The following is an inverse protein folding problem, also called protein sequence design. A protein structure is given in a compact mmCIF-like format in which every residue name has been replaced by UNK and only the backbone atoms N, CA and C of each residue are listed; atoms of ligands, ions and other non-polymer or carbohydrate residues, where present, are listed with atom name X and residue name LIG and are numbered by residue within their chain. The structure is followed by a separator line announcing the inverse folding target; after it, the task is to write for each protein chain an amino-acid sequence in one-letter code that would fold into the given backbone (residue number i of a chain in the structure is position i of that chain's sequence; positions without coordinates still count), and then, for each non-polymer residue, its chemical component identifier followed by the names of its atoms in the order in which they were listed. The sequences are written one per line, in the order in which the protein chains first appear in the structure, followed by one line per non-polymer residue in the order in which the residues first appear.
data_IF_563995947704
#
_entry.id   IF_563995947704
#
_cell.length_a   1.000
_cell.length_b   1.000
_cell.length_c   1.000
_cell.angle_alpha   90.00
_cell.angle_beta   90.00
_cell.angle_gamma   90.00
#
_symmetry.space_group_name_H-M   'P 1'
#
loop_
_entity.id
_entity.type
_entity.pdbx_description
1 polymer ?
#
# COMPACT_ATOMS: atom_id res chain seq x y z
N UNK A 1 15.04 8.46 13.98
CA UNK A 1 13.51 7.86 13.97
C UNK A 1 12.97 8.52 13.06
N UNK A 2 11.98 7.78 12.67
CA UNK A 2 11.06 7.73 11.33
C UNK A 2 10.49 9.14 11.15
N UNK A 3 10.24 9.81 12.27
CA UNK A 3 9.77 11.35 12.29
C UNK A 3 11.16 11.86 11.88
N UNK A 4 12.54 11.93 11.80
CA UNK A 4 13.44 12.40 11.19
C UNK A 4 13.44 11.84 9.72
N UNK A 5 12.89 10.92 9.24
CA UNK A 5 13.17 10.31 7.74
C UNK A 5 12.28 11.59 7.46
N UNK A 6 10.68 11.57 8.05
CA UNK A 6 9.81 11.79 6.84
C UNK A 6 10.19 13.32 6.74
N UNK A 7 11.06 14.27 8.04
CA UNK A 7 11.44 15.78 8.03
C UNK A 7 12.54 15.81 6.76
N UNK A 8 13.47 14.66 6.23
CA UNK A 8 14.10 15.15 5.25
C UNK A 8 14.15 13.90 4.24
N UNK A 9 13.21 13.73 3.68
CA UNK A 9 12.74 12.83 2.56
C UNK A 9 12.45 14.35 1.72
N UNK A 10 13.35 14.09 -0.01
CA UNK A 10 13.43 15.07 -0.42
C UNK A 10 12.44 14.88 -1.46
N UNK A 11 11.26 13.94 -1.44
CA UNK A 11 10.48 13.71 -2.82
C UNK A 11 9.27 13.04 -1.97
N UNK A 12 8.08 12.82 -2.85
CA UNK A 12 6.97 12.10 -2.27
C UNK A 12 7.07 10.22 -2.62
N UNK A 13 6.42 10.20 -1.56
CA UNK A 13 6.48 8.79 -1.36
C UNK A 13 5.31 8.11 -1.64
N UNK A 14 5.24 6.64 -1.90
CA UNK A 14 3.63 6.26 -1.57
C UNK A 14 4.54 4.62 -0.75
N UNK A 15 3.68 4.30 0.30
CA UNK A 15 4.17 3.30 1.37
C UNK A 15 2.80 2.40 0.51
N UNK A 16 3.11 1.16 0.31
CA UNK A 16 2.37 0.34 -0.38
C UNK A 16 2.63 -1.11 0.48
N UNK A 17 1.30 -1.64 1.31
CA UNK A 17 1.24 -2.45 1.78
C UNK A 17 0.64 -3.86 0.92
N UNK A 18 1.07 -4.83 0.38
CA UNK A 18 0.73 -5.92 0.28
C UNK A 18 0.23 -7.24 0.68
N UNK A 19 -1.32 -7.53 1.17
CA UNK A 19 -1.13 -8.70 1.74
C UNK A 19 -1.17 -9.86 0.54
N UNK A 20 -0.96 -10.98 1.21
CA UNK A 20 -1.02 -12.23 0.14
C UNK A 20 -1.29 -13.67 1.43
N UNK A 21 -1.64 -14.21 0.76
CA UNK A 21 -2.30 -15.58 1.44
C UNK A 21 -0.44 -16.11 1.78
N UNK A 22 -0.20 -16.44 2.70
CA UNK A 22 1.19 -17.36 3.13
C UNK A 22 0.95 -18.77 2.65
N UNK A 23 2.52 -18.56 1.96
CA UNK A 23 2.71 -19.88 1.21
C UNK A 23 3.19 -20.84 2.31
N UNK A 24 3.05 -21.82 3.01
CA UNK A 24 2.91 -22.79 3.62
C UNK A 24 3.61 -23.73 3.22
N UNK A 25 3.54 -24.26 1.86
CA UNK A 25 3.50 -25.75 1.31
C UNK A 25 5.04 -26.03 2.15
N UNK A 26 6.24 -25.16 1.54
CA UNK A 26 7.43 -25.81 2.34
C UNK A 26 7.74 -26.25 3.67
N UNK A 27 6.67 -25.74 4.65
CA UNK A 27 6.24 -25.65 5.79
C UNK A 27 5.88 -27.22 5.75
N UNK A 28 4.60 -27.60 5.40
CA UNK A 28 4.24 -28.32 5.52
C UNK A 28 5.15 -29.64 4.64
N UNK A 29 5.43 -30.16 3.50
CA UNK A 29 6.51 -30.36 3.45
C UNK A 29 7.23 -31.12 4.24
N UNK A 30 7.84 -29.96 5.10
CA UNK A 30 9.19 -30.30 6.24
C UNK A 30 8.34 -31.08 7.18
N UNK A 31 7.32 -30.61 7.78
CA UNK A 31 6.32 -31.56 8.09
C UNK A 31 6.15 -33.22 8.49
N UNK A 32 5.58 -33.56 7.06
CA UNK A 32 5.77 -34.47 6.35
C UNK A 32 6.52 -35.53 5.86
N UNK A 33 7.78 -34.61 6.22
CA UNK A 33 9.34 -35.60 5.91
C UNK A 33 9.54 -35.86 7.29
N UNK A 34 9.26 -34.80 8.34
CA UNK A 34 9.93 -35.12 9.90
C UNK A 34 8.47 -36.37 9.81
N UNK A 35 7.74 -36.70 9.67
CA UNK A 35 6.61 -37.67 9.58
C UNK A 35 6.88 -39.19 9.27
N UNK A 36 7.13 -38.45 8.21
CA UNK A 36 7.89 -40.15 7.76
C UNK A 36 9.08 -40.52 8.28
N UNK A 37 10.20 -39.94 8.98
CA UNK A 37 11.44 -40.27 9.76
C UNK A 37 11.08 -40.66 11.10
N UNK A 38 10.14 -40.53 11.09
CA UNK A 38 9.80 -40.25 12.56
C UNK A 38 8.95 -42.11 13.43
N UNK A 39 10.12 -42.77 14.01
CA UNK A 39 9.62 -44.20 14.22
C UNK A 39 8.31 -44.48 15.89
N UNK A 40 8.71 -43.17 16.55
CA UNK A 40 7.42 -43.30 17.59
C UNK A 40 6.65 -42.80 17.21
N UNK A 41 5.52 -44.14 17.32
CA UNK A 41 3.79 -44.23 16.78
C UNK A 41 3.58 -42.55 17.90
N UNK A 42 3.42 -42.36 18.58
CA UNK A 42 3.03 -41.26 19.85
C UNK A 42 3.59 -40.12 19.13
N UNK A 43 4.82 -39.96 18.82
CA UNK A 43 5.49 -38.79 18.42
C UNK A 43 4.82 -38.63 16.52
N UNK A 44 4.60 -39.82 16.12
CA UNK A 44 3.70 -39.52 15.11
C UNK A 44 2.48 -38.84 14.93
N UNK A 45 1.68 -39.72 15.81
CA UNK A 45 0.26 -39.15 16.07
C UNK A 45 0.82 -37.03 16.49
N UNK A 46 1.38 -36.91 17.26
CA UNK A 46 1.57 -35.28 17.34
C UNK A 46 1.86 -34.47 16.22
N UNK A 47 2.61 -35.01 15.25
CA UNK A 47 3.19 -34.67 13.90
C UNK A 47 2.15 -34.44 13.07
N UNK A 48 1.00 -35.39 13.38
CA UNK A 48 0.05 -35.17 12.40
C UNK A 48 -1.02 -34.55 13.06
N UNK A 49 -1.12 -34.47 14.28
CA UNK A 49 -2.01 -33.53 14.81
C UNK A 49 -1.27 -32.03 14.80
N UNK A 50 -0.52 -31.48 14.62
CA UNK A 50 0.58 -30.50 14.19
C UNK A 50 0.20 -30.16 12.73
N UNK A 51 0.87 -31.30 11.91
CA UNK A 51 0.63 -30.77 10.74
C UNK A 51 -0.97 -30.70 10.17
N UNK A 52 -2.05 -30.96 10.87
CA UNK A 52 -3.61 -30.72 10.36
C UNK A 52 -3.75 -29.12 11.11
N UNK A 53 -3.04 -29.30 12.10
CA UNK A 53 -3.40 -27.61 12.95
C UNK A 53 -3.29 -26.33 12.02
N UNK A 54 -1.42 -26.87 11.56
CA UNK A 54 -0.86 -25.53 10.44
C UNK A 54 -1.69 -25.74 9.02
N UNK A 55 -1.73 -26.62 8.57
CA UNK A 55 -2.77 -27.13 7.57
C UNK A 55 -4.33 -25.90 7.56
N UNK A 56 -5.30 -26.16 9.08
CA UNK A 56 -6.05 -25.48 8.89
C UNK A 56 -5.72 -23.86 8.99
N UNK A 57 -5.07 -23.71 9.82
CA UNK A 57 -4.30 -21.79 10.09
C UNK A 57 -4.16 -21.41 8.57
N UNK A 58 -2.97 -22.08 8.17
CA UNK A 58 -2.58 -21.50 6.45
C UNK A 58 -3.18 -21.26 5.87
N UNK A 59 -4.57 -22.28 6.13
CA UNK A 59 -5.76 -21.96 4.76
C UNK A 59 -6.68 -21.11 5.17
N UNK A 60 -6.68 -20.83 6.14
CA UNK A 60 -7.84 -19.85 7.01
C UNK A 60 -7.39 -18.40 7.20
N UNK A 61 -6.01 -18.24 7.58
CA UNK A 61 -5.52 -17.10 8.33
C UNK A 61 -4.14 -17.00 8.15
N UNK A 62 -3.61 -17.52 7.71
CA UNK A 62 -2.11 -17.11 7.78
C UNK A 62 -1.79 -15.80 6.05
N UNK A 63 -1.86 -14.69 6.61
CA UNK A 63 -1.65 -13.61 5.62
C UNK A 63 -0.31 -13.21 5.58
N UNK A 64 0.99 -13.15 4.77
CA UNK A 64 1.87 -12.68 4.81
C UNK A 64 1.83 -10.61 4.23
N UNK A 65 2.70 -9.67 4.44
CA UNK A 65 2.39 -8.43 4.19
C UNK A 65 3.73 -8.21 3.43
N UNK A 66 4.03 -7.50 2.37
CA UNK A 66 5.14 -7.11 2.41
C UNK A 66 4.67 -5.54 1.56
N UNK A 67 5.95 -4.77 2.58
CA UNK A 67 5.88 -3.31 2.45
C UNK A 67 6.99 -3.06 1.52
N UNK A 68 6.28 -1.74 0.70
CA UNK A 68 7.18 -1.33 -0.22
C UNK A 68 7.15 -0.44 0.13
N UNK A 69 8.08 0.80 -0.27
CA UNK A 69 8.24 2.19 -0.35
C UNK A 69 8.74 2.97 -1.73
N UNK A 70 7.84 3.37 -2.28
CA UNK A 70 8.28 3.75 -3.68
C UNK A 70 7.93 5.50 -3.68
N UNK A 71 9.26 5.78 -4.32
CA UNK A 71 9.38 7.03 -4.16
C UNK A 71 9.01 7.41 -6.14
N UNK A 72 9.07 8.99 -6.21
CA UNK A 72 8.61 9.70 -7.56
C UNK A 72 9.71 10.64 -7.47
N UNK A 73 10.27 10.78 -8.75
CA UNK A 73 11.11 11.78 -9.15
C UNK A 73 9.94 13.01 -9.53
N UNK A 74 10.22 14.01 -9.37
CA UNK A 74 9.37 15.47 -9.80
C UNK A 74 10.36 16.18 -10.84
N UNK A 75 10.40 16.65 -11.94
CA UNK A 75 10.85 17.37 -12.51
C UNK A 75 11.17 18.89 -11.81
N UNK A 76 12.21 19.43 -12.10
CA UNK A 76 12.39 20.64 -11.95
C UNK A 76 11.91 21.39 -13.06
N UNK A 77 10.77 22.59 -12.66
CA UNK A 77 10.82 23.53 -13.42
C UNK A 77 11.37 24.09 -13.99
N UNK A 78 12.23 23.99 -15.80
CA UNK A 78 13.13 24.91 -16.39
C UNK A 78 14.65 23.76 -16.68
N UNK A 79 14.31 22.71 -15.93
CA UNK A 79 15.63 21.72 -16.60
C UNK A 79 15.48 21.18 -17.63
N UNK A 80 16.89 20.90 -18.72
CA UNK A 80 16.87 20.62 -20.08
C UNK A 80 16.82 19.15 -19.88
N UNK A 81 15.86 18.76 -21.19
CA UNK A 81 15.64 16.97 -20.87
C UNK A 81 16.41 16.10 -20.92
N UNK A 82 17.90 16.83 -21.81
CA UNK A 82 19.14 15.89 -21.47
C UNK A 82 19.70 15.67 -20.29
N UNK A 83 19.55 16.39 -19.14
CA UNK A 83 19.72 16.40 -17.71
C UNK A 83 18.89 15.72 -16.49
N UNK A 84 17.78 15.28 -17.17
CA UNK A 84 16.12 15.12 -16.70
C UNK A 84 16.48 13.73 -15.91
N UNK A 85 16.97 12.78 -17.00
CA UNK A 85 17.19 11.18 -16.85
C UNK A 85 18.57 11.69 -15.52
N UNK A 86 19.65 12.33 -15.54
CA UNK A 86 20.35 11.69 -14.47
C UNK A 86 20.22 12.57 -13.36
N UNK A 87 19.55 13.89 -13.20
CA UNK A 87 18.79 14.64 -12.06
C UNK A 87 17.73 13.21 -11.42
N UNK A 88 16.99 12.82 -12.40
CA UNK A 88 15.81 11.78 -11.87
C UNK A 88 16.81 10.50 -10.80
N UNK A 89 17.60 9.69 -11.65
CA UNK A 89 18.41 8.67 -11.23
C UNK A 89 19.21 9.15 -9.98
N UNK A 90 19.66 10.36 -9.97
CA UNK A 90 20.08 11.18 -8.72
C UNK A 90 19.19 11.23 -7.26
N UNK A 91 18.20 12.07 -7.69
CA UNK A 91 17.28 12.20 -6.81
C UNK A 91 16.75 10.86 -5.76
N UNK A 92 16.30 10.11 -6.90
CA UNK A 92 15.69 8.57 -6.37
C UNK A 92 16.86 8.02 -5.68
N UNK A 93 17.97 7.67 -5.96
CA UNK A 93 19.21 7.10 -5.49
C UNK A 93 20.07 7.86 -3.56
N UNK A 94 19.42 8.81 -3.46
CA UNK A 94 19.22 10.03 -2.45
C UNK A 94 17.98 9.43 -1.76
N UNK A 95 17.12 9.01 -2.32
CA UNK A 95 15.80 8.46 -1.37
C UNK A 95 15.74 7.41 -0.70
N UNK A 96 16.81 6.53 -1.99
CA UNK A 96 16.79 5.05 -1.58
C UNK A 96 17.76 4.99 -0.17
N UNK A 97 19.02 5.58 -0.43
CA UNK A 97 19.69 5.70 0.61
C UNK A 97 19.62 6.69 1.89
N UNK A 98 18.86 7.13 2.08
CA UNK A 98 18.29 8.09 2.99
C UNK A 98 16.92 7.25 3.93
N UNK A 99 16.07 6.51 2.94
CA UNK A 99 14.85 5.73 3.44
C UNK A 99 16.00 4.61 3.86
N UNK A 100 16.95 3.90 3.46
CA UNK A 100 16.91 3.02 3.99
C UNK A 100 18.14 2.71 5.66
N UNK A 101 18.98 4.07 5.40
CA UNK A 101 19.58 4.34 6.84
C UNK A 101 19.02 5.18 7.77
N UNK A 102 17.43 5.50 7.64
CA UNK A 102 16.62 5.58 8.50
C UNK A 102 15.92 5.16 8.97
N UNK A 103 15.40 3.59 7.95
CA UNK A 103 14.61 2.73 8.64
C UNK A 103 15.14 1.53 8.98
N UNK A 104 16.71 1.81 9.10
CA UNK A 104 17.28 0.31 9.59
C UNK A 104 17.60 1.04 11.03
N UNK A 105 17.58 2.22 11.01
CA UNK A 105 18.01 2.44 12.80
C UNK A 105 16.47 3.19 13.80
N UNK A 106 15.67 2.71 12.56
CA UNK A 106 14.06 2.37 13.32
C UNK A 106 13.97 0.98 13.90
N UNK A 107 15.00 0.14 13.06
CA UNK A 107 14.78 -1.25 13.65
C UNK A 107 13.95 -2.27 12.58
N UNK A 108 13.54 -1.67 11.22
CA UNK A 108 13.34 -1.91 10.20
C UNK A 108 14.63 -2.95 9.11
N UNK A 109 14.11 -3.99 8.85
CA UNK A 109 14.78 -4.47 7.22
C UNK A 109 14.18 -4.23 6.54
N UNK A 110 15.62 -3.72 5.93
CA UNK A 110 15.41 -3.32 4.01
C UNK A 110 16.19 -4.37 3.79
N UNK A 111 15.44 -5.00 2.76
CA UNK A 111 15.25 -6.43 1.66
C UNK A 111 16.86 -5.76 0.82
N UNK A 112 17.93 -6.03 0.34
CA UNK A 112 18.53 -6.33 -0.66
C UNK A 112 18.72 -7.10 -1.61
N UNK A 113 18.45 -7.08 -2.84
CA UNK A 113 18.25 -8.32 -4.15
C UNK A 113 19.64 -8.37 -4.51
N UNK A 114 20.51 -9.24 -4.90
CA UNK A 114 21.21 -9.35 -5.70
C UNK A 114 21.36 -9.05 -7.06
N UNK A 115 20.18 -9.26 -7.86
CA UNK A 115 19.65 -8.47 -9.26
C UNK A 115 18.56 -7.53 -9.32
N UNK A 116 18.57 -6.25 -9.02
CA UNK A 116 17.30 -5.57 -9.16
C UNK A 116 16.81 -5.60 -9.74
N UNK A 117 16.45 -6.07 -11.60
CA UNK A 117 16.22 -5.76 -11.91
C UNK A 117 14.81 -6.97 -12.34
N UNK A 118 15.84 -8.23 -12.31
CA UNK A 118 14.62 -9.42 -11.58
C UNK A 118 13.91 -9.13 -10.84
N UNK A 119 14.20 -8.65 -9.55
CA UNK A 119 13.22 -8.77 -8.49
C UNK A 119 12.10 -7.16 -8.89
N UNK A 120 12.75 -6.25 -9.77
CA UNK A 120 11.34 -5.54 -9.94
C UNK A 120 10.30 -5.73 -10.94
N UNK A 121 10.92 -6.88 -12.10
CA UNK A 121 10.09 -7.46 -13.09
C UNK A 121 8.92 -8.50 -11.94
N UNK A 122 9.79 -8.88 -11.23
CA UNK A 122 8.93 -9.88 -10.07
C UNK A 122 7.64 -9.47 -9.34
N UNK A 123 8.18 -8.35 -8.98
CA UNK A 123 7.33 -7.23 -8.37
C UNK A 123 5.95 -6.62 -8.99
N UNK A 124 6.39 -6.19 -9.76
CA UNK A 124 5.31 -5.86 -11.05
C UNK A 124 4.63 -7.01 -11.97
N UNK A 125 5.24 -8.13 -11.61
CA UNK A 125 3.88 -9.50 -12.26
C UNK A 125 3.32 -9.98 -10.69
N UNK A 126 3.92 -9.90 -9.92
CA UNK A 126 3.22 -10.06 -8.58
C UNK A 126 1.83 -9.33 -8.47
N UNK A 127 2.15 -7.72 -8.74
CA UNK A 127 1.16 -6.27 -8.61
C UNK A 127 0.47 -6.57 -9.52
N UNK A 128 0.44 -6.47 -10.60
CA UNK A 128 -0.43 -6.79 -11.99
C UNK A 128 -1.09 -8.21 -12.67
N UNK A 129 -0.64 -9.74 -12.00
CA UNK A 129 -0.81 -10.96 -11.84
C UNK A 129 -1.36 -11.29 -10.35
N UNK A 130 -2.24 -11.00 -9.27
CA UNK A 130 -2.26 -10.91 -8.33
C UNK A 130 -2.35 -12.53 -8.19
N UNK A 131 -3.57 -13.31 -8.60
CA UNK A 131 -3.75 -14.32 -8.51
C UNK A 131 -3.05 -15.78 -9.25
N UNK A 132 -2.20 -15.37 -10.42
CA UNK A 132 -1.48 -16.03 -11.22
C UNK A 132 -0.30 -16.53 -10.47
N UNK A 133 0.47 -15.16 -10.32
CA UNK A 133 1.64 -14.92 -9.34
C UNK A 133 1.61 -15.71 -8.61
N UNK A 134 0.60 -16.68 -7.43
CA UNK A 134 0.55 -17.29 -6.76
C UNK A 134 0.79 -19.03 -7.12
N UNK A 135 0.21 -19.45 -8.50
CA UNK A 135 0.44 -19.95 -9.11
C UNK A 135 1.74 -20.34 -9.35
N UNK A 136 2.02 -19.60 -10.44
CA UNK A 136 3.37 -19.45 -11.38
C UNK A 136 4.38 -18.43 -11.10
N UNK A 137 5.05 -18.79 -10.78
CA UNK A 137 6.57 -17.86 -10.18
C UNK A 137 6.90 -17.17 -11.39
N UNK A 138 7.35 -16.01 -11.45
CA UNK A 138 7.61 -14.80 -11.96
C UNK A 138 9.00 -15.84 -13.42
N UNK A 139 9.85 -16.40 -12.77
CA UNK A 139 10.71 -17.24 -13.65
C UNK A 139 9.44 -18.02 -14.67
N UNK A 140 9.13 -19.19 -14.04
CA UNK A 140 8.27 -19.56 -14.71
C UNK A 140 7.43 -19.14 -15.92
N UNK A 141 6.87 -18.15 -15.53
CA UNK A 141 6.55 -17.52 -17.07
C UNK A 141 6.83 -16.97 -17.78
N UNK A 142 8.71 -16.62 -17.23
CA UNK A 142 9.11 -15.69 -18.45
C UNK A 142 10.12 -17.19 -18.97
N UNK A 143 10.37 -18.30 -18.64
CA UNK A 143 10.60 -19.62 -19.95
C UNK A 143 9.73 -19.58 -20.59
N UNK A 144 8.27 -19.61 -20.10
CA UNK A 144 7.03 -19.94 -20.74
C UNK A 144 7.37 -18.77 -22.13
N UNK A 145 6.89 -17.85 -21.86
CA UNK A 145 6.93 -16.66 -23.12
C UNK A 145 8.38 -16.56 -23.62
N UNK A 146 9.31 -16.91 -23.35
CA UNK A 146 10.96 -16.78 -24.20
C UNK A 146 10.95 -18.53 -25.28
N UNK A 147 10.12 -19.51 -24.50
CA UNK A 147 9.96 -21.14 -25.44
C UNK A 147 9.22 -20.23 -26.75
N UNK A 148 7.71 -19.61 -26.32
CA UNK A 148 7.34 -19.03 -27.53
C UNK A 148 7.73 -18.42 -28.25
N UNK A 149 7.92 -17.34 -27.88
CA UNK A 149 8.67 -15.92 -28.96
C UNK A 149 9.90 -16.69 -29.92
N UNK A 150 10.83 -17.85 -29.09
CA UNK A 150 11.83 -18.46 -29.71
C UNK A 150 10.59 -19.62 -31.20
N UNK A 151 9.98 -20.08 -30.95
CA UNK A 151 9.35 -21.04 -31.59
C UNK A 151 8.68 -20.18 -32.71
N UNK A 152 8.17 -18.79 -32.36
CA UNK A 152 7.85 -18.08 -33.23
C UNK A 152 8.76 -17.63 -34.42
N UNK A 153 9.68 -17.31 -33.97
CA UNK A 153 10.84 -16.89 -34.88
C UNK A 153 11.25 -15.53 -34.20
N UNK A 154 10.81 -14.99 -33.21
CA UNK A 154 10.85 -13.58 -32.98
C UNK A 154 11.64 -13.60 -31.41
N UNK A 155 12.80 -14.26 -31.24
CA UNK A 155 13.38 -14.71 -30.16
C UNK A 155 14.38 -12.70 -29.36
N UNK A 156 14.21 -12.52 -30.33
CA UNK A 156 15.05 -10.80 -30.67
C UNK A 156 14.43 -9.74 -29.76
N UNK A 157 12.92 -9.37 -29.73
CA UNK A 157 12.31 -8.59 -29.65
C UNK A 157 10.70 -9.08 -28.61
N UNK A 158 11.05 -9.73 -27.64
CA UNK A 158 9.99 -10.13 -26.95
C UNK A 158 9.72 -8.57 -26.43
N UNK A 159 8.59 -8.56 -26.21
CA UNK A 159 7.97 -7.06 -25.31
C UNK A 159 8.02 -7.11 -23.81
N UNK A 160 8.36 -6.34 -22.99
CA UNK A 160 8.69 -6.83 -21.24
C UNK A 160 7.19 -6.82 -20.79
N UNK A 161 5.71 -6.56 -21.75
CA UNK A 161 4.64 -6.47 -21.62
C UNK A 161 3.75 -7.74 -21.87
N UNK A 162 4.68 -9.03 -22.38
CA UNK A 162 4.70 -10.16 -22.44
C UNK A 162 4.52 -10.89 -21.37
N UNK A 163 6.10 -10.77 -20.45
CA UNK A 163 6.32 -10.97 -19.41
C UNK A 163 5.09 -10.53 -18.10
N UNK A 164 5.11 -9.24 -18.06
CA UNK A 164 4.50 -8.73 -16.96
C UNK A 164 3.05 -8.20 -17.15
N UNK A 165 2.10 -8.32 -18.89
CA UNK A 165 0.56 -8.39 -18.06
C UNK A 165 -0.25 -9.35 -18.02
N UNK A 166 -1.36 -9.05 -17.52
CA UNK A 166 -2.08 -9.96 -17.48
C UNK A 166 -2.94 -10.87 -18.71
N UNK A 167 -3.68 -11.81 -18.79
CA UNK A 167 -3.64 -12.00 -19.79
C UNK A 167 -5.35 -11.72 -20.55
N UNK A 168 -6.28 -11.18 -18.94
CA UNK A 168 -7.60 -10.84 -19.29
C UNK A 168 -8.21 -9.61 -18.30
N UNK A 169 -8.30 -8.71 -18.60
CA UNK A 169 -8.54 -7.40 -17.75
C UNK A 169 -9.89 -7.25 -18.33
N UNK A 170 -11.21 -6.79 -17.26
CA UNK A 170 -12.02 -6.67 -17.51
C UNK A 170 -12.90 -5.12 -16.76
N UNK A 171 -12.72 -4.19 -17.14
CA UNK A 171 -12.97 -2.70 -17.04
C UNK A 171 -14.75 -2.02 -16.81
N UNK A 172 -15.46 -3.00 -17.46
CA UNK A 172 -16.93 -2.88 -18.13
C UNK A 172 -17.70 -2.58 -16.96
N UNK A 173 -17.37 -2.33 -15.40
CA UNK A 173 -18.19 -2.40 -14.22
C UNK A 173 -17.51 -0.75 -13.52
N UNK A 174 -18.67 -0.39 -13.04
CA UNK A 174 -18.13 1.11 -12.17
C UNK A 174 -17.70 0.97 -11.03
N UNK A 175 -17.97 -0.52 -9.98
CA UNK A 175 -17.81 -1.00 -8.95
C UNK A 175 -16.78 -1.68 -8.84
N UNK A 176 -16.11 -2.53 -9.91
CA UNK A 176 -15.42 -3.12 -9.69
C UNK A 176 -14.56 -3.53 -11.16
N UNK A 177 -13.22 -4.21 -11.10
CA UNK A 177 -13.07 -4.43 -12.32
C UNK A 177 -12.56 -6.27 -12.37
N UNK A 178 -12.03 -6.68 -13.38
CA UNK A 178 -11.71 -8.17 -13.18
C UNK A 178 -10.26 -8.76 -13.86
N UNK A 179 -9.76 -9.00 -13.17
CA UNK A 179 -8.30 -9.32 -13.84
C UNK A 179 -7.98 -10.63 -13.30
N UNK A 180 -7.69 -11.88 -14.91
CA UNK A 180 -7.45 -13.02 -14.75
C UNK A 180 -8.63 -13.98 -13.50
N UNK A 181 -9.78 -13.37 -13.72
CA UNK A 181 -10.59 -13.96 -13.09
C UNK A 181 -10.69 -13.62 -11.35
N UNK A 182 -9.81 -13.05 -10.77
CA UNK A 182 -9.96 -11.97 -9.31
C UNK A 182 -10.81 -10.99 -9.48
N UNK A 183 -11.60 -10.29 -8.72
CA UNK A 183 -12.24 -9.22 -8.54
C UNK A 183 -11.80 -8.03 -7.87
N UNK A 184 -11.45 -6.97 -8.37
CA UNK A 184 -11.07 -5.88 -7.54
C UNK A 184 -12.06 -4.69 -7.64
N UNK A 185 -12.01 -4.10 -6.10
CA UNK A 185 -12.52 -2.47 -5.91
C UNK A 185 -11.76 -1.69 -5.25
N UNK A 186 -11.95 -0.34 -5.71
CA UNK A 186 -10.77 0.67 -4.90
C UNK A 186 -11.57 1.65 -4.04
N UNK A 187 -11.26 1.93 -3.44
CA UNK A 187 -11.87 2.75 -1.94
C UNK A 187 -10.26 3.79 -1.30
N UNK A 188 -11.28 5.18 -2.03
CA UNK A 188 -10.05 6.15 -0.87
C UNK A 188 -11.03 6.45 0.07
N UNK A 189 -10.57 7.24 1.28
CA UNK A 189 -10.26 7.86 2.41
C UNK A 189 -10.39 9.54 1.89
N UNK A 190 -11.82 10.15 1.52
CA UNK A 190 -12.07 11.64 1.37
C UNK A 190 -11.38 12.65 2.20
N UNK A 191 -10.83 13.53 1.77
CA UNK A 191 -10.70 14.57 2.60
C UNK A 191 -11.43 15.04 3.53
N UNK A 192 -12.91 14.85 3.68
CA UNK A 192 -13.90 14.96 4.47
C UNK A 192 -14.23 13.66 5.54
N UNK A 193 -13.49 12.73 4.77
CA UNK A 193 -13.74 11.16 5.66
C UNK A 193 -12.85 11.38 6.56
N UNK A 194 -12.02 11.73 6.95
CA UNK A 194 -11.29 12.29 8.35
C UNK A 194 -11.79 12.47 9.17
N UNK A 195 -11.75 12.03 10.75
CA UNK A 195 -11.67 13.07 12.07
C UNK A 195 -10.78 14.01 12.21
N UNK A 196 -10.66 15.34 12.28
CA UNK A 196 -9.88 16.43 13.33
C UNK A 196 -8.50 15.88 13.77
N UNK A 197 -8.72 14.65 14.32
CA UNK A 197 -7.82 13.84 14.83
C UNK A 197 -7.84 12.69 15.00
N UNK A 198 -7.20 11.78 14.42
CA UNK A 198 -7.33 10.43 14.16
C UNK A 198 -6.00 9.73 15.20
N UNK A 199 -6.65 8.59 15.51
CA UNK A 199 -5.89 7.20 16.62
C UNK A 199 -4.82 7.08 16.38
N UNK A 200 -3.80 7.44 17.09
CA UNK A 200 -2.42 6.82 16.95
C UNK A 200 -3.09 5.03 16.49
N UNK A 201 -2.08 4.81 15.75
CA UNK A 201 -1.77 3.26 15.53
C UNK A 201 -3.31 3.31 13.97
N UNK A 202 -3.70 3.94 14.01
CA UNK A 202 -5.12 3.75 12.89
C UNK A 202 -5.04 2.81 11.40
N UNK A 203 -4.27 2.81 10.95
CA UNK A 203 -3.63 2.30 10.24
C UNK A 203 -3.15 0.55 10.45
N UNK A 204 -2.66 0.37 11.55
CA UNK A 204 -2.35 -0.97 11.78
C UNK A 204 -3.59 -1.71 11.79
N UNK A 205 -4.86 -0.74 11.73
CA UNK A 205 -6.40 -1.80 11.67
C UNK A 205 -6.71 -2.42 10.24
N UNK A 206 -6.10 -1.51 8.78
CA UNK A 206 -6.39 -1.22 7.89
C UNK A 206 -4.92 -2.42 7.52
N UNK A 207 -3.98 -2.56 7.86
CA UNK A 207 -2.95 -3.19 7.35
C UNK A 207 -3.10 -4.45 7.84
N UNK A 208 -3.87 -4.45 9.46
CA UNK A 208 -4.14 -5.91 9.55
C UNK A 208 -5.51 -6.73 9.38
N UNK A 209 -6.37 -5.97 8.01
CA UNK A 209 -7.76 -6.27 7.98
C UNK A 209 -8.20 -7.84 7.31
N UNK A 210 -6.96 -8.19 6.77
CA UNK A 210 -6.81 -9.76 6.49
C UNK A 210 -6.23 -9.92 4.96
N UNK A 211 -6.74 -11.07 4.14
CA UNK A 211 -6.49 -11.31 3.19
C UNK A 211 -6.97 -10.51 1.93
N UNK A 212 -6.30 -9.84 0.91
CA UNK A 212 -6.76 -9.74 -0.09
C UNK A 212 -7.22 -7.89 0.15
N UNK A 213 -6.67 -7.58 0.95
CA UNK A 213 -6.49 -6.30 1.61
C UNK A 213 -5.09 -5.51 1.11
N UNK A 214 -5.13 -4.16 0.08
CA UNK A 214 -3.58 -4.22 0.24
C UNK A 214 -4.33 -2.33 0.57
N UNK A 215 -3.28 -1.64 0.80
CA UNK A 215 -3.21 0.02 1.21
C UNK A 215 -2.00 0.44 0.66
N UNK A 216 -2.77 1.86 -0.02
CA UNK A 216 -1.84 2.67 -0.01
C UNK A 216 -1.76 3.69 0.38
N UNK A 217 -0.56 4.39 0.76
CA UNK A 217 -0.30 5.36 1.53
C UNK A 217 0.32 6.38 0.39
N UNK A 218 -0.26 7.22 0.00
CA UNK A 218 0.72 8.78 -0.92
C UNK A 218 1.23 9.61 0.19
N UNK A 219 2.40 10.05 0.13
CA UNK A 219 2.95 10.95 1.14
C UNK A 219 3.24 11.95 0.51
N UNK A 220 2.78 13.63 0.60
CA UNK A 220 3.70 14.70 0.27
C UNK A 220 3.71 15.29 0.77
N UNK A 221 4.87 15.77 1.17
CA UNK A 221 5.24 17.16 1.90
C UNK A 221 4.96 18.54 1.63
N UNK A 222 4.22 19.47 1.94
CA UNK A 222 4.34 21.12 1.63
C UNK A 222 4.94 21.83 2.35
N UNK A 223 5.97 23.05 1.13
CA UNK A 223 6.19 24.33 1.91
C UNK A 223 5.87 24.66 2.96
N UNK A 224 6.07 24.67 4.51
CA UNK A 224 5.64 25.16 5.75
C UNK A 224 5.07 27.11 5.06
N UNK A 225 5.78 27.93 4.26
CA UNK A 225 5.20 29.14 4.06
C UNK A 225 3.73 28.90 3.46
N UNK A 226 3.76 28.19 2.37
CA UNK A 226 2.58 27.86 1.78
C UNK A 226 1.40 27.62 2.71
N UNK A 227 1.08 26.48 3.61
CA UNK A 227 0.53 26.08 4.50
C UNK A 227 -0.05 27.47 5.10
N UNK A 228 1.14 27.90 5.67
CA UNK A 228 0.50 29.09 6.51
C UNK A 228 0.26 30.23 6.47
N UNK A 229 0.58 30.33 5.38
CA UNK A 229 -0.62 31.46 4.32
C UNK A 229 -1.66 30.92 4.09
N UNK A 230 -2.31 30.01 3.84
CA UNK A 230 -3.42 28.81 2.89
C UNK A 230 -4.17 29.18 4.65
N UNK A 231 -3.92 28.95 5.85
CA UNK A 231 -4.45 28.24 6.79
C UNK A 231 -5.00 30.04 7.44
N UNK A 232 -3.70 31.06 7.25
CA UNK A 232 -4.23 31.92 7.84
C UNK A 232 -4.85 32.81 6.73
N UNK A 233 -5.38 32.57 5.78
CA UNK A 233 -6.32 32.78 4.74
C UNK A 233 -7.80 32.34 5.41
N UNK A 234 -7.80 30.97 5.55
CA UNK A 234 -8.70 29.76 5.84
C UNK A 234 -9.74 30.31 7.26
N UNK A 235 -8.72 30.38 8.27
CA UNK A 235 -8.77 31.35 9.72
C UNK A 235 -9.97 32.59 9.39
N UNK A 236 -9.28 33.23 8.84
CA UNK A 236 -9.89 34.53 8.48
C UNK A 236 -11.37 34.31 8.07
N UNK A 237 -11.31 33.53 6.90
CA UNK A 237 -12.40 33.46 6.11
C UNK A 237 -13.95 32.68 7.08
N UNK A 238 -13.31 31.48 7.71
CA UNK A 238 -14.41 31.27 8.42
C UNK A 238 -14.48 31.73 10.05
N UNK A 239 -13.77 32.66 10.64
CA UNK A 239 -14.15 33.65 11.87
C UNK A 239 -14.91 34.79 11.03
N UNK A 240 -15.08 35.59 9.49
CA UNK A 240 -15.96 36.29 9.23
C UNK A 240 -17.42 35.53 8.98
N UNK A 241 -17.33 34.13 8.92
CA UNK A 241 -18.69 32.95 8.48
C UNK A 241 -19.36 33.37 10.02
N UNK A 242 -18.25 32.63 11.15
CA UNK A 242 -18.83 32.88 12.28
C UNK A 242 -19.41 33.78 12.69
N UNK A 243 -19.21 35.42 12.57
CA UNK A 243 -19.75 36.62 13.23
C UNK A 243 -21.70 36.78 12.41
N UNK A 244 -21.38 36.62 11.19
CA UNK A 244 -23.00 36.05 10.23
C UNK A 244 -23.45 34.90 11.02
N UNK A 245 -23.68 34.47 11.27
CA UNK A 245 -24.01 32.81 11.53
C UNK A 245 -24.26 32.81 13.12
N UNK A 246 -25.57 32.48 13.15
CA UNK A 246 -25.99 32.59 14.87
C UNK A 246 -25.60 31.06 15.17
N UNK A 247 -25.42 31.33 16.85
CA UNK A 247 -24.92 29.95 17.62
C UNK A 247 -25.75 29.16 17.83
N UNK A 248 -27.10 29.18 17.26
CA UNK A 248 -28.14 28.21 17.30
C UNK A 248 -27.79 27.01 16.01
N UNK A 249 -26.98 27.70 15.24
CA UNK A 249 -26.81 26.92 14.04
C UNK A 249 -26.02 25.60 13.73
N UNK A 250 -26.03 24.33 13.26
CA UNK A 250 -25.43 23.48 13.15
C UNK A 250 -23.78 23.77 12.48
N UNK A 251 -24.16 25.16 11.58
CA UNK A 251 -23.18 25.04 10.67
C UNK A 251 -21.91 25.85 11.68
N UNK A 252 -22.41 26.75 12.63
CA UNK A 252 -21.84 27.36 13.69
C UNK A 252 -20.65 26.03 14.43
N UNK A 253 -21.32 25.07 14.59
CA UNK A 253 -20.06 24.41 15.01
C UNK A 253 -19.35 23.92 14.62
N UNK A 254 -19.55 23.41 13.21
CA UNK A 254 -18.76 23.29 12.34
C UNK A 254 -17.65 24.02 12.00
N UNK A 255 -18.00 25.19 11.96
CA UNK A 255 -17.12 26.71 11.32
C UNK A 255 -16.13 26.76 12.84
N UNK A 256 -16.84 26.39 13.40
CA UNK A 256 -16.04 26.71 14.84
C UNK A 256 -14.34 25.25 15.00
N UNK A 257 -15.10 24.16 14.74
CA UNK A 257 -14.55 22.97 14.81
C UNK A 257 -13.02 23.64 13.96
N UNK A 258 -13.36 23.76 12.52
CA UNK A 258 -12.59 24.25 11.52
C UNK A 258 -11.55 25.35 11.74
N UNK A 259 -12.15 27.00 12.93
CA UNK A 259 -10.97 27.21 13.03
C UNK A 259 -10.03 26.86 14.12
N UNK A 260 -10.44 26.32 15.22
CA UNK A 260 -9.53 25.51 16.25
C UNK A 260 -8.91 24.52 15.63
N UNK A 261 -9.15 23.71 14.76
CA UNK A 261 -8.32 22.97 14.03
C UNK A 261 -7.17 23.69 12.86
N UNK A 262 -8.13 24.55 12.55
CA UNK A 262 -6.96 26.02 11.69
C UNK A 262 -5.64 26.46 12.59
N UNK A 263 -5.86 26.64 13.75
CA UNK A 263 -5.35 27.05 14.97
C UNK A 263 -3.84 25.97 15.41
N UNK A 264 -4.86 24.63 15.81
CA UNK A 264 -3.86 23.41 16.26
C UNK A 264 -2.63 23.56 15.24
N UNK A 265 -2.86 23.32 13.81
CA UNK A 265 -2.03 23.13 12.77
C UNK A 265 -1.16 24.38 12.92
N UNK A 266 -1.88 25.41 12.63
CA UNK A 266 -0.82 27.04 12.83
C UNK A 266 0.37 27.03 14.09
N UNK A 267 0.29 26.34 15.06
CA UNK A 267 1.02 25.97 16.18
C UNK A 267 1.32 24.93 15.88
N UNK A 268 1.43 24.17 15.65
CA UNK A 268 2.20 23.03 14.96
C UNK A 268 3.34 23.55 14.18
N UNK A 269 3.28 23.68 13.04
CA UNK A 269 4.05 24.88 11.99
C UNK A 269 5.08 25.76 12.24
N UNK A 270 4.33 26.31 13.61
CA UNK A 270 5.22 27.44 14.26
C UNK A 270 6.19 26.61 15.47
N UNK A 271 5.50 25.46 15.72
CA UNK A 271 6.85 24.52 16.73
C UNK A 271 7.46 23.41 15.63
N UNK A 272 8.12 23.87 14.35
CA UNK A 272 8.75 23.59 13.50
C UNK A 272 8.70 22.56 13.25
N UNK A 273 6.99 21.27 13.40
CA UNK A 273 6.19 20.20 12.81
C UNK A 273 6.62 20.57 11.34
N UNK A 274 6.28 19.12 10.63
CA UNK A 274 6.13 19.66 9.14
C UNK A 274 4.66 19.00 8.89
N UNK A 275 4.36 19.63 7.18
CA UNK A 275 2.83 19.63 6.84
C UNK A 275 3.00 18.20 5.43
N UNK A 276 1.87 17.53 5.93
CA UNK A 276 2.04 16.45 4.79
C UNK A 276 0.50 16.41 4.27
N UNK A 277 0.20 16.21 2.91
CA UNK A 277 -1.05 15.60 2.64
C UNK A 277 -0.78 14.27 2.35
N UNK A 278 -1.91 13.62 3.25
CA UNK A 278 -1.68 11.92 2.90
C UNK A 278 -3.21 11.67 2.10
N UNK A 279 -2.98 10.75 1.30
CA UNK A 279 -4.08 10.13 0.55
C UNK A 279 -4.24 8.75 0.59
N UNK A 280 -5.36 8.00 1.32
CA UNK A 280 -5.48 6.19 1.51
C UNK A 280 -5.94 6.07 0.57
N UNK A 281 -5.51 4.96 0.01
CA UNK A 281 -5.93 4.16 -0.82
C UNK A 281 -6.44 2.60 -0.30
N UNK A 282 -7.43 2.15 -0.50
CA UNK A 282 -7.51 0.73 -0.67
C UNK A 282 -7.72 0.05 -1.70
N UNK A 283 -7.30 -0.91 -1.56
CA UNK A 283 -7.64 -1.81 -2.81
C UNK A 283 -8.32 -3.13 -2.22
N UNK A 284 -9.41 -3.78 -2.60
CA UNK A 284 -10.02 -4.93 -2.24
C UNK A 284 -9.99 -6.37 -3.19
N UNK A 285 -9.72 -7.39 -2.57
CA UNK A 285 -9.69 -8.24 -3.75
C UNK A 285 -10.53 -9.51 -3.37
N UNK A 286 -10.79 -10.62 -4.25
CA UNK A 286 -11.91 -11.70 -3.89
C UNK A 286 -12.01 -12.51 -5.24
N UNK A 287 -11.75 -13.84 -4.91
CA UNK A 287 -12.34 -14.90 -5.93
C UNK A 287 -13.73 -14.82 -6.47
N UNK A 288 -14.26 -14.10 -5.52
CA UNK A 288 -15.73 -14.08 -6.55
C UNK A 288 -16.31 -12.57 -5.92
N UNK A 289 -17.59 -12.39 -6.29
CA UNK A 289 -18.42 -11.00 -6.15
C UNK A 289 -19.08 -10.99 -5.22
N UNK A 290 -19.41 -12.17 -4.86
CA UNK A 290 -20.19 -12.23 -3.48
C UNK A 290 -19.00 -11.53 -2.26
N UNK A 291 -17.98 -12.57 -2.25
CA UNK A 291 -16.96 -12.13 -1.41
C UNK A 291 -16.56 -10.92 -1.65
N UNK A 292 -16.22 -10.32 -2.59
CA UNK A 292 -15.55 -8.92 -2.97
C UNK A 292 -16.84 -8.18 -2.12
N UNK A 293 -18.24 -8.12 -2.38
CA UNK A 293 -19.31 -7.34 -1.53
C UNK A 293 -19.07 -7.57 -0.12
N UNK A 294 -19.19 -8.64 0.61
CA UNK A 294 -18.68 -8.89 1.86
C UNK A 294 -17.47 -8.68 2.28
N UNK A 295 -16.42 -8.90 1.89
CA UNK A 295 -14.55 -8.05 2.36
C UNK A 295 -15.16 -6.54 2.18
N UNK A 296 -16.09 -5.81 1.17
CA UNK A 296 -16.35 -4.83 1.26
C UNK A 296 -16.89 -4.00 2.29
N UNK A 297 -17.81 -4.54 2.62
CA UNK A 297 -19.27 -3.89 3.34
C UNK A 297 -18.33 -4.01 5.05
N UNK A 298 -17.52 -4.99 5.19
CA UNK A 298 -16.33 -5.11 6.20
C UNK A 298 -15.58 -4.49 6.84
N UNK A 299 -14.80 -3.97 5.32
CA UNK A 299 -13.83 -2.57 5.51
C UNK A 299 -14.76 -1.30 5.80
N UNK A 300 -15.75 -0.79 5.03
CA UNK A 300 -16.95 0.21 5.38
C UNK A 300 -17.09 -0.11 7.01
N UNK A 301 -17.29 -1.06 7.84
CA UNK A 301 -17.66 -0.66 9.48
C UNK A 301 -16.76 -1.07 9.77
N UNK A 302 -15.39 -1.75 9.84
CA UNK A 302 -14.09 -1.88 10.57
C UNK A 302 -13.36 -0.02 10.27
N UNK A 303 -13.87 0.83 8.93
CA UNK A 303 -13.01 1.89 8.99
C UNK A 303 -14.33 3.04 9.47
N UNK A 304 -16.00 2.79 9.57
CA UNK A 304 -16.68 3.43 10.62
C UNK A 304 -16.62 3.21 12.27
N UNK A 305 -16.42 2.39 12.22
CA UNK A 305 -15.54 2.24 14.15
C UNK A 305 -14.23 2.97 14.32
N UNK A 306 -13.63 3.28 13.09
CA UNK A 306 -12.55 4.71 13.54
C UNK A 306 -13.31 6.17 13.14
N UNK A 307 -14.52 6.03 12.83
CA UNK A 307 -15.13 7.40 12.60
C UNK A 307 -14.22 7.93 10.84
N UNK A 308 -14.13 6.91 10.26
CA UNK A 308 -13.91 6.86 8.89
C UNK A 308 -14.25 6.68 7.92
N UNK A 309 -14.32 7.59 6.80
CA UNK A 309 -15.46 7.24 5.51
C UNK A 309 -14.84 6.63 4.38
N UNK A 310 -14.87 5.93 3.88
CA UNK A 310 -14.42 5.31 2.85
C UNK A 310 -15.65 5.92 1.28
N UNK A 311 -15.01 6.07 0.17
CA UNK A 311 -15.73 6.14 -1.16
C UNK A 311 -15.07 5.37 -1.88
N UNK A 312 -15.84 4.34 -3.05
CA UNK A 312 -14.96 4.06 -3.87
C UNK A 312 -14.49 5.05 -5.07
#
# INVERSE_FOLDING_TARGET
SYMFYLKISPVRMQIKVVSKKADISNHLDKIQEAIRREQDERCKVLLMDYYNLIRRIGLKEAVTRRFFIVFAYEPIPGSSKKNEEKDAVNQLEIAERTARTYLMQCGNNVVEHENPDSFMAEVLYMLLNRKTSTETPFSARAAAEVEKYIAEGDANAIPISAFLLPEQMDFGKAAYCRIDGLYYSYFMIPSTGYKTQVTAGWLSLLVNAGEGIDVDLFLSKEPKEKIQFQLGRQIRINRSKMKETSDTNTDFDDIDSAVRAGYYLKDGLANNQDFYYINTLITITADSREELEWRTNEMKKLMLSQDLILKP
#
